data_IF_048993845299
#
_entry.id   IF_048993845299
#
_cell.length_a   1.000
_cell.length_b   1.000
_cell.length_c   1.000
_cell.angle_alpha   90.00
_cell.angle_beta   90.00
_cell.angle_gamma   90.00
#
_symmetry.space_group_name_H-M   'P 1'
#
loop_
_entity.id
_entity.type
_entity.pdbx_description
1 polymer ?
#
# COMPACT_ATOMS: atom_id res chain seq x y z
N UNK A 1 -33.02 -13.50 22.07
CA UNK A 1 -32.98 -13.16 20.65
C UNK A 1 -31.87 -13.10 20.10
N UNK A 2 -31.17 -14.21 18.98
CA UNK A 2 -29.85 -14.28 18.50
C UNK A 2 -28.76 -12.54 18.21
N UNK A 3 -27.89 -12.44 18.78
CA UNK A 3 -27.40 -11.31 17.66
C UNK A 3 -26.95 -11.86 16.63
N UNK A 4 -27.12 -10.94 15.61
CA UNK A 4 -26.81 -10.88 14.35
C UNK A 4 -24.99 -10.80 14.45
N UNK A 5 -24.55 -12.36 13.93
CA UNK A 5 -23.50 -12.36 13.56
C UNK A 5 -22.75 -11.23 12.74
N UNK A 6 -21.81 -10.47 13.50
CA UNK A 6 -21.20 -9.02 12.58
C UNK A 6 -20.14 -9.23 11.38
N UNK A 7 -20.53 -10.92 10.84
CA UNK A 7 -20.06 -11.11 9.57
C UNK A 7 -20.69 -10.66 8.51
N UNK A 8 -21.84 -10.48 8.53
CA UNK A 8 -22.90 -10.56 7.30
C UNK A 8 -23.12 -9.10 6.79
N UNK A 9 -22.49 -7.78 6.84
CA UNK A 9 -22.99 -6.34 6.17
C UNK A 9 -21.48 -6.38 5.88
N UNK A 10 -21.00 -6.36 5.02
CA UNK A 10 -19.40 -5.60 4.81
C UNK A 10 -19.07 -5.27 3.20
N UNK A 11 -20.27 -5.98 2.52
CA UNK A 11 -20.33 -5.36 0.73
C UNK A 11 -21.40 -4.99 0.39
N UNK A 12 -21.67 -4.18 0.19
CA UNK A 12 -22.58 -3.13 -0.71
C UNK A 12 -23.15 -4.08 -1.19
N UNK A 13 -25.31 -4.40 -1.12
CA UNK A 13 -25.48 -5.05 -2.45
C UNK A 13 -25.26 -4.35 -3.61
N UNK A 14 -24.68 -5.46 -4.28
CA UNK A 14 -24.64 -5.24 -5.71
C UNK A 14 -23.51 -5.92 -6.21
N UNK A 15 -22.56 -5.69 -7.44
CA UNK A 15 -21.51 -6.32 -7.97
C UNK A 15 -20.48 -5.48 -6.85
N UNK A 16 -19.71 -6.46 -6.30
CA UNK A 16 -18.58 -6.33 -5.36
C UNK A 16 -17.58 -5.41 -6.16
N UNK A 17 -17.63 -4.24 -5.49
CA UNK A 17 -16.75 -2.99 -6.08
C UNK A 17 -15.28 -3.16 -5.37
N UNK A 18 -15.72 -2.75 -3.19
CA UNK A 18 -14.21 -2.47 -2.90
C UNK A 18 -15.03 -3.09 -1.12
N UNK A 19 -14.17 -3.42 -0.17
CA UNK A 19 -14.29 -3.76 1.02
C UNK A 19 -14.64 -2.23 1.73
N UNK A 20 -15.88 -2.42 2.82
CA UNK A 20 -15.94 -1.11 2.94
C UNK A 20 -15.48 -1.33 4.75
N UNK A 21 -13.57 -1.15 5.09
CA UNK A 21 -13.05 -0.78 6.12
C UNK A 21 -13.14 0.84 6.06
N UNK A 22 -13.35 1.01 7.25
CA UNK A 22 -13.05 2.49 7.92
C UNK A 22 -11.54 2.24 7.58
N UNK A 23 -10.75 3.28 7.18
CA UNK A 23 -9.71 3.47 7.00
C UNK A 23 -8.16 3.90 7.81
N UNK A 24 -8.84 3.87 9.24
CA UNK A 24 -8.77 3.98 10.70
C UNK A 24 -8.57 2.60 11.35
N UNK A 25 -9.03 1.58 10.87
CA UNK A 25 -9.26 0.32 10.83
C UNK A 25 -8.11 -0.69 10.35
N UNK A 26 -7.80 -0.39 8.90
CA UNK A 26 -7.34 -0.82 8.00
C UNK A 26 -5.77 -0.24 9.04
N UNK A 27 -5.66 1.27 8.98
CA UNK A 27 -4.24 1.41 9.66
C UNK A 27 -4.01 1.48 11.10
N UNK A 28 -4.56 0.93 11.69
CA UNK A 28 -4.36 -0.12 13.06
C UNK A 28 -4.06 -1.45 12.50
N UNK A 29 -4.46 -2.22 11.78
CA UNK A 29 -3.90 -3.25 11.57
C UNK A 29 -2.66 -3.74 10.76
N UNK A 30 -2.42 -1.94 9.88
CA UNK A 30 -1.02 -1.98 9.45
C UNK A 30 0.15 -1.75 10.45
N UNK A 31 -0.11 -1.02 11.92
CA UNK A 31 0.67 -0.86 12.93
C UNK A 31 0.62 -2.39 14.04
N UNK A 32 -0.25 -2.59 13.93
CA UNK A 32 -0.49 -4.14 14.14
C UNK A 32 0.75 -5.27 13.49
N UNK A 33 0.57 -5.31 12.30
CA UNK A 33 1.30 -5.91 11.81
C UNK A 33 2.84 -5.41 11.76
N UNK A 34 3.24 -4.03 11.63
CA UNK A 34 4.73 -3.78 11.82
C UNK A 34 5.12 -4.01 13.24
N UNK A 35 4.74 -3.83 14.39
CA UNK A 35 4.75 -3.92 15.39
C UNK A 35 4.92 -5.72 15.82
N UNK A 36 4.55 -6.66 15.51
CA UNK A 36 4.41 -8.07 15.14
C UNK A 36 6.12 -8.35 13.94
N UNK A 37 6.43 -7.62 13.44
CA UNK A 37 7.17 -7.20 12.08
C UNK A 37 9.08 -6.66 13.32
N UNK A 38 8.34 -6.07 14.63
CA UNK A 38 9.48 -5.56 15.63
C UNK A 38 9.67 -3.93 15.25
N UNK A 39 8.99 -3.68 14.43
CA UNK A 39 9.17 -2.19 14.55
C UNK A 39 8.66 -1.28 15.81
N UNK A 40 9.24 -0.51 16.12
CA UNK A 40 8.83 0.44 16.77
C UNK A 40 8.12 1.41 16.29
N UNK A 41 6.46 1.82 16.89
CA UNK A 41 5.77 2.95 16.50
C UNK A 41 6.06 4.60 17.02
N UNK A 42 6.90 5.03 15.86
CA UNK A 42 7.22 6.62 16.05
C UNK A 42 5.80 7.65 16.20
N UNK A 43 6.48 8.74 17.20
CA UNK A 43 5.37 9.98 17.70
C UNK A 43 4.95 10.19 16.30
N UNK A 44 3.72 10.65 16.00
CA UNK A 44 3.29 11.59 15.16
C UNK A 44 4.55 12.60 15.02
N UNK A 45 5.08 12.82 13.87
CA UNK A 45 5.80 13.99 13.40
C UNK A 45 5.95 14.43 11.89
N UNK A 46 5.53 15.63 11.63
CA UNK A 46 5.77 16.29 10.68
C UNK A 46 7.19 15.83 9.65
N UNK A 47 7.24 15.32 8.41
CA UNK A 47 8.28 14.79 7.52
C UNK A 47 7.93 15.92 6.91
N UNK A 48 8.56 17.17 6.92
CA UNK A 48 8.60 18.04 6.10
C UNK A 48 7.28 19.53 6.62
N UNK A 49 6.20 18.66 5.42
CA UNK A 49 4.77 19.50 5.44
C UNK A 49 3.95 18.38 5.34
N UNK A 50 4.04 17.26 5.55
CA UNK A 50 3.21 16.11 6.00
C UNK A 50 3.22 15.25 7.29
N UNK A 51 2.30 15.05 7.36
CA UNK A 51 2.21 14.20 8.88
C UNK A 51 2.03 12.95 8.36
N UNK A 52 2.72 11.89 8.47
CA UNK A 52 2.47 10.49 7.92
C UNK A 52 1.36 9.90 9.19
N UNK A 53 0.53 9.15 8.19
CA UNK A 53 -0.67 8.04 9.16
C UNK A 53 0.23 6.88 9.82
N UNK A 54 1.05 6.94 9.41
CA UNK A 54 1.83 5.84 10.50
C UNK A 54 3.48 5.93 10.18
N UNK A 55 4.34 6.19 10.91
CA UNK A 55 5.61 6.37 10.93
C UNK A 55 6.23 5.31 12.09
N UNK A 56 7.15 4.39 11.49
CA UNK A 56 7.96 3.35 11.99
C UNK A 56 8.96 3.33 11.74
N UNK A 57 10.01 2.75 12.98
CA UNK A 57 11.32 1.95 12.70
C UNK A 57 11.98 0.99 13.79
N UNK A 58 12.26 0.16 12.49
CA UNK A 58 13.38 -1.12 12.97
C UNK A 58 14.56 -1.00 12.83
N UNK A 59 15.58 -1.27 13.86
CA UNK A 59 17.00 -1.48 14.47
C UNK A 59 17.39 -3.39 13.93
N UNK A 60 17.93 -2.75 13.15
CA UNK A 60 18.94 -4.54 13.17
C UNK A 60 20.44 -4.05 12.99
N UNK A 61 21.14 -4.18 13.95
CA UNK A 61 22.56 -3.72 14.25
C UNK A 61 22.66 -2.74 14.10
N UNK A 62 23.55 -2.19 13.07
CA UNK A 62 23.44 -0.63 12.19
C UNK A 62 22.65 -0.30 11.03
N UNK A 63 21.97 -1.07 10.83
CA UNK A 63 20.67 -0.61 9.60
C UNK A 63 19.76 -0.25 10.27
N UNK A 64 19.17 0.81 10.21
CA UNK A 64 17.93 1.27 10.25
C UNK A 64 16.69 1.15 9.32
N UNK A 65 15.62 0.13 9.66
CA UNK A 65 14.65 0.64 8.34
C UNK A 65 13.18 1.34 8.59
N UNK A 66 13.08 2.30 8.20
CA UNK A 66 11.54 3.56 8.44
C UNK A 66 10.99 3.02 7.37
N UNK A 67 9.42 3.16 7.68
CA UNK A 67 8.49 3.01 7.01
C UNK A 67 7.56 4.26 7.84
N UNK A 68 6.95 5.19 6.31
CA UNK A 68 6.36 6.19 6.13
C UNK A 68 5.11 5.68 5.79
N UNK A 69 3.83 5.75 5.84
CA UNK A 69 2.71 5.21 4.84
C UNK A 69 1.72 6.44 5.44
N UNK A 70 0.96 6.62 4.54
CA UNK A 70 -0.63 7.45 4.54
C UNK A 70 -1.94 6.03 4.09
N UNK A 71 -3.01 6.21 4.63
CA UNK A 71 -4.17 5.59 4.46
C UNK A 71 -4.68 6.61 3.29
N UNK A 72 -5.70 5.47 2.21
CA UNK A 72 -6.42 5.82 1.41
C UNK A 72 -7.46 4.76 1.44
N UNK A 73 -8.71 5.90 1.60
CA UNK A 73 -9.84 4.81 1.90
C UNK A 73 -10.64 4.01 0.99
N UNK A 74 -10.14 4.83 -0.62
CA UNK A 74 -11.26 4.35 -1.31
C UNK A 74 -9.95 5.19 -2.50
N UNK A 75 -9.57 4.65 -4.20
CA UNK A 75 -9.17 4.63 -5.27
C UNK A 75 -9.47 6.48 -5.25
N UNK A 76 -10.61 6.79 -5.42
CA UNK A 76 -10.08 8.42 -5.66
C UNK A 76 -9.25 9.55 -4.43
N UNK A 77 -8.72 8.91 -3.38
CA UNK A 77 -8.08 9.22 -2.14
C UNK A 77 -6.50 8.83 -2.48
N UNK A 78 -6.30 7.74 -3.42
CA UNK A 78 -5.24 7.45 -3.57
C UNK A 78 -4.02 8.35 -3.96
N UNK A 79 -4.62 9.06 -5.10
CA UNK A 79 -3.95 10.16 -5.90
C UNK A 79 -3.29 11.30 -4.67
N UNK A 80 -4.13 11.45 -3.52
CA UNK A 80 -3.74 12.44 -2.82
C UNK A 80 -2.50 12.05 -1.87
N UNK A 81 -3.04 10.90 -1.24
CA UNK A 81 -1.98 9.51 -0.40
C UNK A 81 -0.75 9.50 -1.77
N UNK A 82 -0.80 9.36 -2.57
CA UNK A 82 0.93 9.47 -3.30
C UNK A 82 1.55 10.99 -3.56
N UNK A 83 0.80 11.89 -3.25
CA UNK A 83 1.28 13.20 -3.49
C UNK A 83 2.08 13.10 -2.19
N UNK A 84 0.98 13.57 -0.83
CA UNK A 84 1.49 12.99 0.57
C UNK A 84 2.92 12.55 0.51
N UNK A 85 3.09 11.26 -0.18
CA UNK A 85 4.12 10.70 -0.05
C UNK A 85 5.44 11.36 -0.84
N UNK A 86 5.04 11.40 -2.09
CA UNK A 86 6.03 11.81 -2.89
C UNK A 86 6.47 13.12 -2.50
N UNK A 87 6.24 13.86 -0.97
CA UNK A 87 6.32 14.94 -0.81
C UNK A 87 7.04 14.69 0.78
N UNK A 88 6.98 13.67 1.03
CA UNK A 88 7.79 13.37 2.25
C UNK A 88 8.80 12.65 1.34
N UNK A 89 8.96 11.86 0.53
CA UNK A 89 9.98 11.44 -0.23
C UNK A 89 11.10 12.68 -0.47
N UNK A 90 10.75 13.85 -0.69
CA UNK A 90 11.70 14.82 -0.89
C UNK A 90 12.48 15.36 0.03
N UNK A 91 12.19 15.08 1.34
CA UNK A 91 12.51 14.78 2.34
C UNK A 91 13.58 13.89 2.79
N UNK A 92 12.74 12.62 2.87
CA UNK A 92 13.93 11.49 3.81
C UNK A 92 14.69 10.45 2.27
N UNK A 93 14.42 11.04 1.15
CA UNK A 93 15.04 9.97 0.12
C UNK A 93 15.13 8.49 0.10
N UNK A 94 15.92 8.35 0.20
CA UNK A 94 15.99 6.82 0.34
C UNK A 94 16.27 6.54 1.17
N UNK A 95 15.98 6.84 2.22
CA UNK A 95 16.29 6.53 3.90
C UNK A 95 15.07 5.99 4.49
N UNK A 96 14.19 6.08 3.66
CA UNK A 96 12.68 5.25 4.42
C UNK A 96 12.02 4.97 3.32
N UNK A 97 10.95 3.65 3.44
CA UNK A 97 10.00 3.33 2.71
C UNK A 97 8.79 3.79 2.59
N UNK A 98 8.37 4.20 1.76
CA UNK A 98 7.00 4.90 1.45
C UNK A 98 5.98 4.32 0.73
N UNK A 99 4.73 4.13 1.69
CA UNK A 99 3.76 3.16 1.63
C UNK A 99 2.42 3.93 1.46
N UNK A 100 2.01 3.66 0.32
CA UNK A 100 0.29 3.77 0.28
C UNK A 100 -0.74 2.25 0.84
N UNK A 101 -1.09 2.79 2.02
CA UNK A 101 -2.02 1.23 2.78
C UNK A 101 -3.74 1.99 2.05
N UNK A 102 -4.02 0.83 2.01
CA UNK A 102 -5.07 0.68 1.28
C UNK A 102 -6.47 -0.73 1.65
N UNK A 103 -7.32 -0.38 2.06
CA UNK A 103 -8.28 -1.06 2.68
C UNK A 103 -8.41 -2.69 0.76
N UNK A 104 -8.68 -4.14 1.26
CA UNK A 104 -8.67 -4.71 0.09
C UNK A 104 -9.85 -4.25 -0.78
N UNK A 105 -9.46 -4.46 -2.26
CA UNK A 105 -10.40 -3.75 -3.11
C UNK A 105 -10.37 -5.37 -4.30
N UNK A 106 -11.71 -5.21 -5.28
CA UNK A 106 -11.39 -5.79 -6.19
C UNK A 106 -10.48 -6.26 -7.09
N UNK A 107 -9.99 -7.34 -7.70
CA UNK A 107 -8.61 -7.57 -8.61
C UNK A 107 -8.87 -6.68 -9.87
N UNK A 108 -10.50 -6.60 -10.22
CA UNK A 108 -10.70 -5.25 -11.39
C UNK A 108 -10.44 -4.31 -11.12
N UNK A 109 -11.15 -3.25 -10.23
CA UNK A 109 -10.66 -2.17 -9.44
C UNK A 109 -9.14 -1.95 -9.38
N UNK A 110 -8.04 -2.81 -8.67
CA UNK A 110 -6.76 -2.64 -8.86
C UNK A 110 -6.72 -2.91 -10.27
N UNK A 111 -6.58 -3.90 -11.07
CA UNK A 111 -6.13 -3.88 -12.65
C UNK A 111 -6.59 -2.20 -13.34
N UNK A 112 -7.77 -1.95 -13.22
CA UNK A 112 -8.11 -0.39 -13.67
C UNK A 112 -7.56 0.42 -12.90
N UNK A 113 -7.56 1.05 -12.02
CA UNK A 113 -5.76 1.94 -10.93
C UNK A 113 -4.88 1.23 -11.98
N UNK A 114 -4.30 0.68 -11.85
CA UNK A 114 -2.69 0.20 -12.26
C UNK A 114 -2.70 0.12 -13.73
N UNK A 115 -3.97 0.01 -14.52
CA UNK A 115 -3.73 0.46 -15.94
C UNK A 115 -4.13 1.79 -16.79
N UNK A 116 -4.84 2.46 -15.73
CA UNK A 116 -5.45 3.59 -16.00
C UNK A 116 -4.41 4.57 -16.71
N UNK A 117 -4.47 5.22 -18.15
CA UNK A 117 -3.87 5.80 -18.94
C UNK A 117 -2.34 5.16 -19.02
N UNK A 118 -1.83 4.27 -19.85
CA UNK A 118 -1.01 3.19 -19.62
C UNK A 118 0.17 3.34 -18.07
N UNK A 119 -1.03 3.05 -17.16
CA UNK A 119 -0.18 2.44 -16.28
C UNK A 119 0.56 4.13 -15.54
N UNK A 120 0.09 4.79 -15.88
CA UNK A 120 0.71 6.67 -15.59
C UNK A 120 1.00 6.06 -13.84
N UNK A 121 -0.08 6.06 -12.79
CA UNK A 121 0.14 5.73 -12.11
C UNK A 121 1.35 4.09 -10.70
N UNK A 122 1.17 3.52 -12.13
CA UNK A 122 1.19 2.49 -11.93
C UNK A 122 3.41 2.81 -11.91
N UNK A 123 3.74 3.39 -13.15
CA UNK A 123 4.60 3.71 -13.62
C UNK A 123 5.34 4.68 -12.63
N UNK A 124 4.58 5.58 -11.64
CA UNK A 124 4.89 6.83 -11.11
C UNK A 124 5.30 6.23 -10.05
N UNK A 125 4.23 5.26 -8.94
CA UNK A 125 4.86 4.60 -7.78
C UNK A 125 6.33 4.08 -8.18
N UNK A 126 6.50 3.19 -9.33
CA UNK A 126 7.52 2.57 -9.11
C UNK A 126 8.38 3.54 -9.47
N UNK A 127 8.81 4.23 -10.33
CA UNK A 127 9.71 5.65 -10.33
C UNK A 127 10.26 6.50 -8.95
N UNK A 128 9.32 6.85 -8.06
CA UNK A 128 9.46 7.32 -6.90
C UNK A 128 9.25 5.98 -5.38
N UNK A 129 9.59 5.04 -6.43
CA UNK A 129 10.23 4.08 -5.36
C UNK A 129 9.00 3.68 -4.04
N UNK A 130 7.88 3.80 -4.33
CA UNK A 130 6.89 3.88 -3.32
C UNK A 130 6.25 2.13 -3.81
N UNK A 131 5.64 1.79 -2.48
CA UNK A 131 5.05 0.35 -2.06
C UNK A 131 3.52 0.53 -1.85
N UNK A 132 2.63 -0.13 -2.39
CA UNK A 132 0.93 0.32 -2.34
C UNK A 132 0.77 -1.60 -1.59
N UNK A 133 0.36 -1.22 -0.46
CA UNK A 133 -0.29 -2.53 0.29
C UNK A 133 -1.78 -2.76 0.63
N UNK A 134 -2.57 -3.49 0.47
CA UNK A 134 -3.65 -3.83 0.57
C UNK A 134 -3.89 -4.99 2.14
N UNK A 135 -4.59 -4.22 2.74
CA UNK A 135 -4.41 -4.54 4.56
C UNK A 135 -6.01 -4.86 4.70
N UNK A 136 -5.97 -6.11 5.15
CA UNK A 136 -7.38 -6.75 5.59
C UNK A 136 -7.19 -7.00 6.89
N UNK A 137 -8.05 -6.43 7.97
CA UNK A 137 -8.12 -6.32 9.49
C UNK A 137 -8.83 -7.61 9.87
N UNK A 138 -9.65 -8.42 8.88
CA UNK A 138 -10.90 -9.51 9.30
C UNK A 138 -10.38 -10.79 9.43
N UNK A 139 -9.11 -10.94 8.00
CA UNK A 139 -8.15 -11.98 7.37
C UNK A 139 -7.01 -11.89 8.24
N UNK A 140 -6.94 -10.79 8.99
CA UNK A 140 -4.98 -10.48 9.51
C UNK A 140 -3.92 -10.63 8.40
N UNK A 141 -4.28 -10.09 7.19
CA UNK A 141 -3.26 -9.92 6.26
C UNK A 141 -2.97 -8.78 5.44
N UNK A 142 -1.66 -8.56 5.10
CA UNK A 142 -1.00 -7.50 4.52
C UNK A 142 -0.76 -8.07 2.61
N UNK A 143 -0.97 -7.72 2.19
CA UNK A 143 -0.62 -8.05 0.60
C UNK A 143 0.41 -6.31 0.09
N UNK A 144 1.83 -6.85 -0.10
CA UNK A 144 2.29 -5.63 -0.80
C UNK A 144 2.23 -6.34 -2.19
N UNK A 145 1.16 -4.95 -2.88
CA UNK A 145 0.98 -5.44 -4.06
C UNK A 145 1.86 -4.78 -5.41
N UNK A 146 2.43 -3.81 -4.81
CA UNK A 146 3.95 -2.98 -5.41
C UNK A 146 5.02 -2.84 -4.91
N UNK A 147 5.79 -3.03 -5.35
CA UNK A 147 7.71 -2.52 -4.67
C UNK A 147 7.49 -3.56 -3.54
N UNK A 148 8.74 -3.90 -2.60
CA UNK A 148 9.03 -4.43 -1.61
C UNK A 148 9.80 -3.62 -0.56
N UNK A 149 9.91 -4.44 0.80
CA UNK A 149 10.30 -3.41 1.79
C UNK A 149 11.77 -3.81 1.59
N UNK A 150 12.59 -2.66 1.99
CA UNK A 150 13.68 -2.69 1.74
C UNK A 150 14.79 -3.41 3.17
N UNK A 151 13.78 -3.80 4.70
CA UNK A 151 13.72 -5.25 5.43
C UNK A 151 13.25 -6.33 4.87
N UNK A 152 14.58 -7.24 4.33
CA UNK A 152 14.03 -8.32 4.01
C UNK A 152 13.67 -9.42 4.35
N UNK A 153 13.82 -9.37 5.97
CA UNK A 153 12.82 -10.19 7.23
C UNK A 153 11.31 -9.70 6.95
N UNK A 154 11.08 -8.28 7.11
CA UNK A 154 10.11 -8.04 6.81
C UNK A 154 9.08 -8.61 5.54
N UNK A 155 9.68 -8.59 4.75
CA UNK A 155 9.99 -9.20 3.44
C UNK A 155 8.85 -10.36 3.21
N UNK A 156 9.42 -11.22 4.48
CA UNK A 156 8.98 -12.67 4.45
C UNK A 156 7.40 -12.84 5.51
N UNK A 157 7.35 -11.60 5.88
CA UNK A 157 5.71 -11.84 6.49
C UNK A 157 4.40 -11.18 5.47
N UNK A 158 4.80 -10.35 4.28
CA UNK A 158 3.56 -10.20 3.31
C UNK A 158 2.90 -11.37 2.68
N UNK A 159 1.46 -11.43 2.29
CA UNK A 159 0.92 -12.84 2.17
C UNK A 159 1.79 -12.86 1.21
N UNK A 160 1.89 -14.41 0.95
CA UNK A 160 2.61 -14.71 -0.50
C UNK A 160 1.88 -14.40 -1.86
N UNK A 161 1.56 -13.52 -2.37
CA UNK A 161 1.06 -13.13 -3.84
C UNK A 161 1.22 -14.56 -4.98
N UNK A 162 0.47 -15.05 -5.65
CA UNK A 162 0.87 -16.20 -7.19
C UNK A 162 1.04 -14.96 -7.58
N UNK A 163 2.41 -15.31 -8.39
CA UNK A 163 3.22 -14.53 -9.72
C UNK A 163 2.60 -13.18 -9.29
N UNK A 164 4.00 -12.19 -8.61
CA UNK A 164 3.49 -11.44 -8.09
C UNK A 164 3.12 -10.18 -9.21
N UNK A 165 1.72 -9.59 -9.18
CA UNK A 165 1.25 -8.93 -9.95
C UNK A 165 2.14 -7.85 -10.21
N UNK A 166 3.06 -6.75 -9.30
CA UNK A 166 3.71 -6.20 -10.05
C UNK A 166 4.83 -6.50 -11.27
N UNK A 167 4.95 -8.12 -11.32
CA UNK A 167 6.05 -8.30 -12.11
C UNK A 167 4.79 -8.44 -13.57
N UNK A 168 3.83 -9.19 -13.38
CA UNK A 168 2.55 -9.09 -14.74
C UNK A 168 2.52 -7.74 -15.32
N UNK A 169 2.16 -6.81 -14.52
CA UNK A 169 1.95 -5.60 -15.18
C UNK A 169 2.97 -4.37 -15.66
N UNK A 170 4.38 -4.80 -15.39
CA UNK A 170 5.50 -3.99 -15.24
C UNK A 170 5.27 -5.09 -17.08
N UNK A 171 5.75 -6.35 -17.37
CA UNK A 171 5.89 -6.48 -18.45
C UNK A 171 4.91 -6.23 -19.69
N UNK A 172 3.55 -6.08 -18.90
CA UNK A 172 2.46 -5.91 -20.02
C UNK A 172 2.54 -4.73 -20.17
N UNK A 173 2.54 -3.55 -19.86
CA UNK A 173 2.56 -2.17 -19.65
C UNK A 173 3.57 -1.33 -20.18
N UNK A 174 5.22 -2.46 -20.16
CA UNK A 174 6.36 -1.61 -20.48
C UNK A 174 6.41 -2.34 -22.05
N UNK A 175 5.34 -3.04 -22.56
CA UNK A 175 5.57 -3.77 -24.52
C UNK A 175 4.69 -2.36 -25.04
N UNK A 176 3.12 -2.21 -24.39
CA UNK A 176 2.38 -1.60 -24.88
C UNK A 176 3.36 -0.10 -24.72
N UNK A 177 4.03 0.54 -24.24
CA UNK A 177 4.87 1.52 -24.40
C UNK A 177 5.87 1.54 -25.40
N UNK A 178 6.51 0.63 -25.14
CA UNK A 178 7.47 -0.19 -26.95
C UNK A 178 6.69 0.16 -27.90
N UNK A 179 6.10 -0.88 -28.02
CA UNK A 179 4.49 -0.75 -29.75
C UNK A 179 4.19 0.80 -30.08
N UNK A 180 3.64 1.96 -28.78
CA UNK A 180 3.67 3.25 -29.25
C UNK A 180 4.19 3.80 -29.86
N UNK A 181 6.20 4.29 -29.12
CA UNK A 181 7.08 4.33 -29.48
C UNK A 181 7.54 4.12 -30.46
N UNK A 182 7.51 3.20 -31.60
CA UNK A 182 8.08 2.73 -32.70
C UNK A 182 6.86 3.03 -34.18
N UNK A 183 5.45 4.28 -33.17
CA UNK A 183 4.95 4.55 -34.89
C UNK A 183 5.27 6.17 -34.57
#
# INVERSE_FOLDING_TARGET
MPVPDSHEVRIKEGEFREWTFPISEVLKWVRTFLKDAGYEMLAPQPVGLVVPDVHARRKEGNRAFEIVAIGAQHTDKAVDAMTRLAAMRTVLGDKADYVLVMPPISEYLLLELLREAEGRWYFAMKGAKMMMWLANPDEEFVWSVIGEPQDRVFRGMFAAGKMSLDFFLNRELAQKRWSEEEY
#
